data_IF_157882543995
#
_entry.id   IF_157882543995
#
_cell.length_a   1.000
_cell.length_b   1.000
_cell.length_c   1.000
_cell.angle_alpha   90.00
_cell.angle_beta   90.00
_cell.angle_gamma   90.00
#
_symmetry.space_group_name_H-M   'P 1'
#
loop_
_entity.id
_entity.type
_entity.pdbx_description
1 polymer ?
#
# COMPACT_ATOMS: atom_id res chain seq x y z
N UNK A 1 39.28 -1.38 -66.47
CA UNK A 1 39.03 -2.07 -64.88
C UNK A 1 40.74 -2.17 -64.65
N UNK A 2 41.06 -1.08 -63.45
CA UNK A 2 42.14 -1.36 -62.67
C UNK A 2 41.85 -0.36 -61.96
N UNK A 3 41.46 -0.51 -60.78
CA UNK A 3 41.42 0.20 -59.43
C UNK A 3 41.66 -1.03 -57.91
N UNK A 4 41.78 -2.14 -58.42
CA UNK A 4 41.79 -3.06 -57.28
C UNK A 4 43.33 -3.86 -56.24
N UNK A 5 44.56 -2.88 -56.91
CA UNK A 5 46.04 -3.53 -56.73
C UNK A 5 46.26 -2.46 -55.26
N UNK A 6 45.66 -1.49 -54.96
CA UNK A 6 46.23 -0.29 -53.71
C UNK A 6 45.66 -0.96 -52.71
N UNK A 7 44.91 -1.64 -52.28
CA UNK A 7 44.40 -2.64 -50.79
C UNK A 7 45.19 -3.72 -50.73
N UNK A 8 46.07 -4.35 -51.00
CA UNK A 8 46.95 -5.24 -50.99
C UNK A 8 48.25 -4.66 -50.43
N UNK A 9 48.85 -3.26 -49.99
CA UNK A 9 50.29 -3.21 -49.63
C UNK A 9 49.59 -2.78 -48.15
N UNK A 10 48.63 -2.22 -47.35
CA UNK A 10 48.63 -1.61 -45.87
C UNK A 10 48.28 -2.63 -45.04
N UNK A 11 48.64 -3.80 -44.95
CA UNK A 11 48.65 -5.19 -43.96
C UNK A 11 49.45 -5.67 -44.29
N UNK A 12 51.30 -5.17 -44.02
CA UNK A 12 52.33 -5.93 -43.78
C UNK A 12 52.55 -6.88 -42.45
N UNK A 13 51.64 -5.87 -41.44
CA UNK A 13 51.88 -6.84 -39.89
C UNK A 13 51.31 -7.90 -40.01
N UNK A 14 49.99 -8.49 -40.88
CA UNK A 14 49.56 -9.59 -40.81
C UNK A 14 50.31 -10.69 -41.41
N UNK A 15 50.91 -10.61 -42.53
CA UNK A 15 51.71 -11.55 -42.66
C UNK A 15 52.94 -11.83 -42.02
N UNK A 16 53.63 -10.45 -41.37
CA UNK A 16 55.02 -10.82 -39.93
C UNK A 16 54.61 -11.50 -38.96
N UNK A 17 53.63 -11.59 -38.25
CA UNK A 17 53.27 -12.27 -36.69
C UNK A 17 53.64 -11.11 -36.12
N UNK A 18 53.85 -10.17 -36.27
CA UNK A 18 54.10 -8.47 -35.56
C UNK A 18 53.16 -8.08 -34.33
N UNK A 19 53.40 -8.12 -33.29
CA UNK A 19 51.89 -7.67 -32.52
C UNK A 19 51.56 -6.46 -32.70
N UNK A 20 49.98 -6.09 -33.27
CA UNK A 20 49.74 -4.30 -33.57
C UNK A 20 50.26 -3.53 -33.07
N UNK A 21 50.56 -2.43 -33.38
CA UNK A 21 51.20 -1.21 -32.59
C UNK A 21 50.37 -1.06 -31.72
N UNK A 22 51.41 -0.20 -30.50
CA UNK A 22 50.82 0.11 -28.98
C UNK A 22 49.74 0.96 -29.60
N UNK A 23 50.00 1.80 -30.06
CA UNK A 23 48.76 2.94 -30.39
C UNK A 23 47.72 2.76 -30.89
N UNK A 24 47.00 1.59 -31.42
CA UNK A 24 45.97 1.20 -31.53
C UNK A 24 45.29 -0.04 -30.71
N UNK A 25 46.04 0.00 -29.32
CA UNK A 25 45.34 -0.89 -28.26
C UNK A 25 45.07 -0.08 -27.14
N UNK A 26 45.47 1.37 -27.03
CA UNK A 26 45.60 2.38 -26.23
C UNK A 26 43.98 2.64 -26.05
N UNK A 27 43.54 2.79 -27.92
CA UNK A 27 41.89 3.23 -27.92
C UNK A 27 40.96 1.97 -27.65
N UNK A 28 41.42 1.24 -27.85
CA UNK A 28 40.28 0.11 -27.29
C UNK A 28 40.01 -0.48 -25.68
N UNK A 29 41.37 0.10 -25.20
CA UNK A 29 41.20 -0.11 -23.70
C UNK A 29 40.35 0.85 -23.26
N UNK A 30 40.31 1.60 -23.49
CA UNK A 30 39.60 3.10 -23.39
C UNK A 30 38.20 2.85 -23.54
N UNK A 31 37.87 2.58 -24.94
CA UNK A 31 36.59 2.06 -25.46
C UNK A 31 36.28 0.93 -24.26
N UNK A 32 36.92 -0.12 -24.09
CA UNK A 32 36.02 -1.04 -23.15
C UNK A 32 35.68 -0.47 -21.72
N UNK A 33 36.08 0.25 -21.19
CA UNK A 33 36.25 0.78 -20.10
C UNK A 33 35.17 1.80 -19.64
N UNK A 34 34.78 2.52 -21.06
CA UNK A 34 33.90 3.47 -21.47
C UNK A 34 32.18 2.60 -21.34
N UNK A 35 33.05 1.69 -21.88
CA UNK A 35 31.33 0.62 -21.91
C UNK A 35 31.13 0.05 -21.02
N UNK A 36 32.20 -0.27 -20.00
CA UNK A 36 31.50 -1.10 -18.75
C UNK A 36 31.13 0.39 -17.92
N UNK A 37 31.75 1.28 -17.33
CA UNK A 37 31.22 2.61 -17.18
C UNK A 37 29.51 2.88 -17.51
N UNK A 38 29.33 2.62 -18.83
CA UNK A 38 27.86 3.14 -19.47
C UNK A 38 27.07 1.91 -18.94
N UNK A 39 27.61 1.07 -18.98
CA UNK A 39 26.78 -0.56 -18.50
C UNK A 39 26.20 -0.06 -16.62
N UNK A 40 27.73 0.22 -15.65
CA UNK A 40 27.24 0.25 -15.01
C UNK A 40 26.44 1.32 -13.97
N UNK A 41 26.50 2.71 -15.29
CA UNK A 41 25.67 3.61 -15.15
C UNK A 41 23.86 3.38 -15.24
N UNK A 42 23.93 2.81 -16.59
CA UNK A 42 22.75 1.96 -16.94
C UNK A 42 22.01 0.93 -15.44
N UNK A 43 22.83 0.40 -15.30
CA UNK A 43 22.31 -0.83 -14.09
C UNK A 43 22.02 0.35 -12.84
N UNK A 44 22.77 0.72 -12.34
CA UNK A 44 22.48 2.02 -11.23
C UNK A 44 21.23 2.48 -11.43
N UNK A 45 20.80 3.32 -12.72
CA UNK A 45 19.78 4.02 -13.48
C UNK A 45 18.31 3.00 -12.81
N UNK A 46 18.45 1.89 -13.56
CA UNK A 46 17.84 0.50 -13.93
C UNK A 46 17.47 0.52 -12.19
N UNK A 47 18.46 0.01 -11.38
CA UNK A 47 18.23 -0.01 -10.15
C UNK A 47 17.14 0.42 -9.20
N UNK A 48 17.46 1.52 -9.66
CA UNK A 48 16.55 3.16 -8.38
C UNK A 48 15.40 2.88 -9.30
N UNK A 49 14.93 3.31 -10.17
CA UNK A 49 13.95 2.89 -10.87
C UNK A 49 13.47 1.59 -10.22
N UNK A 50 13.78 0.71 -10.21
CA UNK A 50 13.11 -0.47 -9.28
C UNK A 50 12.86 -0.29 -8.05
N UNK A 51 14.01 0.26 -7.16
CA UNK A 51 13.79 0.47 -5.98
C UNK A 51 12.55 1.54 -5.78
N UNK A 52 12.47 2.44 -6.71
CA UNK A 52 11.22 3.76 -6.02
C UNK A 52 9.85 2.97 -6.42
N UNK A 53 9.91 2.21 -7.62
CA UNK A 53 8.49 1.52 -8.30
C UNK A 53 8.30 0.49 -7.10
N UNK A 54 8.76 -0.11 -6.14
CA UNK A 54 8.73 -0.93 -4.87
C UNK A 54 8.99 -0.43 -3.89
N UNK A 55 9.14 1.10 -4.03
CA UNK A 55 8.80 1.41 -2.76
C UNK A 55 7.13 2.07 -2.79
N UNK A 56 6.90 2.55 -3.73
CA UNK A 56 5.51 2.83 -4.28
C UNK A 56 4.37 1.67 -4.28
N UNK A 57 4.95 0.33 -3.71
CA UNK A 57 4.00 -0.91 -4.06
C UNK A 57 3.96 -0.77 -2.67
N UNK A 58 5.04 -0.85 -2.12
CA UNK A 58 5.13 -0.48 -0.29
C UNK A 58 3.74 0.38 0.45
N UNK A 59 3.96 1.78 -0.20
CA UNK A 59 2.67 2.84 0.19
C UNK A 59 1.68 2.26 0.30
N UNK A 60 1.16 1.80 -0.95
CA UNK A 60 -0.77 1.10 -1.11
C UNK A 60 -0.17 0.18 -0.02
N UNK A 61 0.47 -1.01 0.20
CA UNK A 61 0.20 -1.63 1.05
C UNK A 61 -0.03 -1.30 2.99
N UNK A 62 1.04 -0.20 2.84
CA UNK A 62 0.79 0.75 4.23
C UNK A 62 -0.65 1.45 4.23
N UNK A 63 -1.04 1.71 3.41
CA UNK A 63 -2.68 2.52 3.13
C UNK A 63 -3.80 1.56 3.34
N UNK A 64 -3.42 0.50 2.68
CA UNK A 64 -5.03 -0.86 3.06
C UNK A 64 -4.88 -1.03 4.68
N UNK A 65 -3.40 -1.29 5.40
CA UNK A 65 -3.27 -1.12 6.72
C UNK A 65 -4.17 -0.64 7.37
N UNK A 66 -3.37 0.70 7.26
CA UNK A 66 -4.54 1.97 7.72
C UNK A 66 -5.37 2.02 8.09
N UNK A 67 -6.57 1.95 6.43
CA UNK A 67 -7.81 1.38 6.22
C UNK A 67 -8.30 0.80 7.52
N UNK A 68 -7.43 -0.61 7.30
CA UNK A 68 -8.30 -1.89 8.40
C UNK A 68 -8.14 -1.44 9.91
N UNK A 69 -6.87 -0.90 10.10
CA UNK A 69 -6.86 0.04 11.36
C UNK A 69 -8.34 0.83 11.87
N UNK A 70 -8.08 2.13 10.91
CA UNK A 70 -9.53 2.65 11.26
C UNK A 70 -10.93 2.20 10.76
N UNK A 71 -11.21 1.24 9.99
CA UNK A 71 -12.09 0.41 10.62
C UNK A 71 -12.84 -0.26 11.96
N UNK A 72 -11.49 -0.75 12.00
CA UNK A 72 -11.52 -1.56 13.45
C UNK A 72 -11.82 -0.56 14.75
N UNK A 73 -11.10 0.37 14.86
CA UNK A 73 -11.27 1.09 15.69
C UNK A 73 -13.01 2.35 16.17
N UNK A 74 -13.27 1.81 14.28
CA UNK A 74 -14.71 2.90 14.01
C UNK A 74 -15.68 1.53 14.84
N UNK A 75 -15.39 0.40 14.61
CA UNK A 75 -16.21 -1.06 15.06
C UNK A 75 -15.94 -0.87 16.72
N UNK A 76 -14.92 -0.58 17.25
CA UNK A 76 -14.50 -0.80 18.87
C UNK A 76 -15.62 0.21 19.41
N UNK A 77 -15.09 1.48 18.80
CA UNK A 77 -16.32 2.84 19.43
C UNK A 77 -18.08 2.62 19.25
N UNK A 78 -18.29 2.17 18.65
CA UNK A 78 -19.46 1.24 17.81
C UNK A 78 -19.90 0.69 19.04
N UNK A 79 -19.27 -0.31 18.97
CA UNK A 79 -19.36 -1.77 20.37
C UNK A 79 -19.49 -0.93 21.49
N UNK A 80 -18.57 0.26 22.02
CA UNK A 80 -18.24 0.97 23.47
C UNK A 80 -19.53 1.50 23.84
N UNK A 81 -20.20 2.35 22.63
CA UNK A 81 -21.53 3.21 22.10
C UNK A 81 -22.64 1.89 23.19
N UNK A 82 -22.88 1.01 22.61
CA UNK A 82 -23.43 -0.13 22.64
C UNK A 82 -23.47 -0.62 23.95
N UNK A 83 -22.56 -1.27 24.87
CA UNK A 83 -22.15 -1.42 26.13
C UNK A 83 -22.38 -0.08 26.64
N UNK A 84 -22.34 0.88 26.62
CA UNK A 84 -22.66 2.15 27.54
C UNK A 84 -24.25 2.35 27.63
N UNK A 85 -24.86 2.08 26.59
CA UNK A 85 -26.11 2.10 26.35
C UNK A 85 -26.74 1.21 26.84
N UNK A 86 -26.44 -0.07 27.37
CA UNK A 86 -26.96 -1.44 27.60
C UNK A 86 -27.00 -1.19 29.41
N UNK A 87 -25.66 -0.69 29.81
CA UNK A 87 -25.22 -0.34 31.01
C UNK A 87 -26.33 0.67 31.86
N UNK A 88 -26.32 1.76 30.89
CA UNK A 88 -27.14 2.86 31.08
C UNK A 88 -28.50 2.06 31.63
N UNK A 89 -28.90 1.19 30.76
CA UNK A 89 -30.52 0.61 30.39
C UNK A 89 -30.90 0.29 32.02
N UNK A 90 -29.39 -1.04 32.01
CA UNK A 90 -29.65 -1.76 33.44
C UNK A 90 -29.80 -1.21 34.99
N UNK A 91 -28.48 0.25 34.81
CA UNK A 91 -28.21 0.90 35.68
C UNK A 91 -30.02 1.91 35.94
N UNK A 92 -30.71 1.85 35.16
CA UNK A 92 -31.98 2.92 35.38
C UNK A 92 -33.25 1.93 36.12
N UNK A 93 -33.08 0.02 35.14
CA UNK A 93 -33.70 -0.76 36.05
C UNK A 93 -33.10 -1.16 37.33
N UNK A 94 -31.96 -1.18 37.22
CA UNK A 94 -31.92 -1.35 39.21
C UNK A 94 -32.41 -0.24 40.31
N UNK A 95 -32.17 1.08 39.52
CA UNK A 95 -32.78 2.13 40.17
C UNK A 95 -34.07 2.18 40.23
N UNK A 96 -34.99 1.63 39.45
CA UNK A 96 -36.37 1.52 39.47
C UNK A 96 -36.67 0.60 40.17
N UNK A 97 -36.20 -0.37 40.51
CA UNK A 97 -36.02 -1.89 41.40
C UNK A 97 -35.94 -1.24 42.72
N UNK A 98 -35.16 -0.41 42.96
CA UNK A 98 -34.49 -0.12 44.40
C UNK A 98 -35.35 1.20 44.89
N UNK A 99 -36.14 1.74 44.04
CA UNK A 99 -37.22 2.73 44.09
C UNK A 99 -38.81 1.85 44.27
N UNK A 100 -38.97 0.34 44.08
CA UNK A 100 -39.65 -0.13 44.53
C UNK A 100 -40.56 -0.01 43.37
N UNK A 101 -40.61 -0.08 42.55
CA UNK A 101 -41.12 -0.03 40.85
C UNK A 101 -41.31 -2.01 40.58
N UNK A 102 -42.25 -1.91 40.08
CA UNK A 102 -42.53 -3.49 39.84
C UNK A 102 -42.71 -3.53 38.13
N UNK A 103 -41.89 -4.06 37.16
CA UNK A 103 -41.60 -3.92 35.69
C UNK A 103 -42.88 -4.44 35.62
N UNK A 104 -43.79 -3.33 34.90
CA UNK A 104 -45.12 -4.23 33.75
C UNK A 104 -45.93 -5.38 33.00
N UNK A 105 -46.22 -6.18 33.46
CA UNK A 105 -46.26 -7.51 32.99
C UNK A 105 -47.68 -6.78 31.14
N UNK A 106 -48.03 -5.81 31.50
CA UNK A 106 -49.48 -5.56 30.78
C UNK A 106 -49.72 -3.96 31.13
N UNK A 107 -49.70 -3.66 29.81
CA UNK A 107 -50.40 -1.78 29.87
C UNK A 107 -52.22 -1.78 29.59
N UNK A 108 -52.97 -2.33 30.72
CA UNK A 108 -54.26 -2.28 30.61
C UNK A 108 -54.79 -0.72 30.38
N UNK A 109 -54.71 -0.19 29.60
CA UNK A 109 -55.46 1.42 29.47
C UNK A 109 -57.17 1.69 29.88
N UNK A 110 -57.15 2.15 31.14
CA UNK A 110 -58.61 2.56 31.17
C UNK A 110 -58.99 3.63 30.73
N UNK A 111 -60.75 3.43 29.72
CA UNK A 111 -60.74 4.65 29.42
C UNK A 111 -61.36 5.43 30.14
N UNK A 112 -61.54 6.76 30.67
CA UNK A 112 -61.98 7.09 31.99
C UNK A 112 -63.69 8.22 31.40
N UNK A 113 -63.60 7.52 30.26
CA UNK A 113 -64.74 8.22 29.03
C UNK A 113 -66.52 7.45 29.36
N UNK A 114 -65.97 5.94 29.63
CA UNK A 114 -66.94 4.13 29.54
C UNK A 114 -68.02 4.30 30.43
N UNK A 115 -68.90 5.18 30.42
CA UNK A 115 -70.08 4.88 31.09
C UNK A 115 -70.41 5.40 32.73
N UNK A 116 -71.06 6.66 32.86
CA UNK A 116 -71.94 7.32 33.72
C UNK A 116 -73.16 6.48 33.05
N UNK A 117 -73.51 5.74 34.23
CA UNK A 117 -75.39 5.72 34.78
C UNK A 117 -75.34 5.80 35.97
N UNK A 118 -75.97 6.69 36.15
CA UNK A 118 -76.87 6.57 37.36
C UNK A 118 -77.47 5.44 37.59
N UNK A 119 -78.24 5.07 38.78
CA UNK A 119 -79.68 4.88 39.22
C UNK A 119 -79.95 4.35 40.62
N UNK A 120 -80.27 4.72 41.62
CA UNK A 120 -81.57 4.71 42.47
C UNK A 120 -80.63 3.92 43.79
#
# INVERSE_FOLDING_TARGET
MSRAFAFAMTRPHERLGLPQPIGRRLPQGLAGWNMVIAVMMFACVFGYVVQVNSAASRGFELRDVEKRVETLRSDVMGLEDTVATLSSVQALNERAIALGFVPVQGIEYVNPAGKTTAMR
#
